data_IF_254772628243
#
_entry.id   IF_254772628243
#
_cell.length_a   1.000
_cell.length_b   1.000
_cell.length_c   1.000
_cell.angle_alpha   90.00
_cell.angle_beta   90.00
_cell.angle_gamma   90.00
#
_symmetry.space_group_name_H-M   'P 1'
#
loop_
_entity.id
_entity.type
_entity.pdbx_description
1 polymer ?
#
# COMPACT_ATOMS: atom_id res chain seq x y z
N UNK A 1 -19.51 -1.87 5.48
CA UNK A 1 -18.31 -1.51 4.54
C UNK A 1 -17.50 -2.33 4.23
N UNK A 2 -17.04 -2.08 3.17
CA UNK A 2 -16.48 -2.80 1.56
C UNK A 2 -15.13 -3.58 2.50
N UNK A 3 -14.63 -4.76 2.78
CA UNK A 3 -13.46 -5.39 2.52
C UNK A 3 -12.62 -4.44 1.63
N UNK A 4 -11.34 -4.01 2.29
CA UNK A 4 -9.85 -3.90 2.09
C UNK A 4 -8.93 -4.93 1.88
N UNK A 5 -8.64 -5.05 0.84
CA UNK A 5 -6.95 -5.52 0.97
C UNK A 5 -5.78 -4.89 -0.13
N UNK A 6 -4.97 -5.06 1.30
CA UNK A 6 -3.82 -4.16 1.28
C UNK A 6 -2.60 -5.65 1.00
N UNK A 7 -2.23 -4.57 -0.47
CA UNK A 7 -0.81 -5.88 -0.91
C UNK A 7 0.00 -5.10 -1.26
N UNK A 8 1.26 -5.33 0.11
CA UNK A 8 2.84 -4.52 -0.04
C UNK A 8 3.96 -4.98 -1.13
N UNK A 9 4.09 -4.29 -1.43
CA UNK A 9 5.28 -4.42 -2.26
C UNK A 9 6.13 -3.74 -2.20
N UNK A 10 7.69 -4.03 -3.10
CA UNK A 10 8.99 -3.04 -2.69
C UNK A 10 9.57 -3.10 -3.98
N UNK A 11 10.36 -2.18 -4.22
CA UNK A 11 10.75 -2.15 -5.76
C UNK A 11 11.96 -1.64 -5.51
N UNK A 12 12.98 -2.34 -6.14
CA UNK A 12 14.64 -2.23 -5.91
C UNK A 12 14.89 -0.88 -7.42
N UNK A 13 15.59 0.08 -6.55
CA UNK A 13 16.21 1.52 -7.44
C UNK A 13 17.07 1.26 -7.88
N UNK A 14 17.45 1.95 -8.82
CA UNK A 14 19.25 1.94 -9.14
C UNK A 14 20.32 2.41 -8.21
N UNK A 15 19.97 2.75 -7.23
CA UNK A 15 20.63 3.04 -6.17
C UNK A 15 21.00 1.78 -5.31
N UNK A 16 20.45 0.86 -5.53
CA UNK A 16 20.31 -0.29 -4.88
C UNK A 16 19.11 -0.23 -3.10
N UNK A 17 18.80 1.04 -3.56
CA UNK A 17 17.78 1.17 -2.74
C UNK A 17 15.97 0.00 -2.84
N UNK A 18 15.41 0.37 -1.39
CA UNK A 18 14.02 -0.30 -2.04
C UNK A 18 12.65 0.55 -1.62
N UNK A 19 12.13 0.54 -2.46
CA UNK A 19 11.26 1.65 -2.54
C UNK A 19 10.02 0.86 -2.09
N UNK A 20 8.65 1.84 -1.42
CA UNK A 20 8.16 1.24 -0.67
C UNK A 20 7.08 1.30 -1.61
N UNK A 21 5.91 0.13 -1.46
CA UNK A 21 4.44 0.51 -1.94
C UNK A 21 3.75 -0.30 -2.12
N UNK A 22 2.32 0.19 -1.90
CA UNK A 22 1.67 -0.84 -1.93
C UNK A 22 0.41 -0.82 -2.67
N UNK A 23 -0.60 -1.79 -3.11
CA UNK A 23 -2.03 -1.90 -3.99
C UNK A 23 -3.43 -1.68 -3.02
N UNK A 24 -3.81 -0.70 -2.97
CA UNK A 24 -4.95 -0.99 -2.19
C UNK A 24 -6.41 -1.56 -3.38
N UNK A 25 -7.02 -2.64 -2.78
CA UNK A 25 -8.03 -3.31 -3.73
C UNK A 25 -9.43 -3.21 -2.71
N UNK A 26 -10.29 -2.95 -3.46
CA UNK A 26 -11.79 -2.34 -2.41
C UNK A 26 -13.26 -3.45 -3.11
N UNK A 27 -13.43 -4.54 -2.95
CA UNK A 27 -14.09 -5.35 -3.85
C UNK A 27 -15.31 -4.91 -3.05
N UNK A 28 -16.54 -4.19 -4.30
CA UNK A 28 -18.18 -4.00 -3.76
C UNK A 28 -18.65 -4.28 -5.06
N UNK A 29 -19.97 -5.09 -4.78
CA UNK A 29 -20.64 -5.85 -5.60
C UNK A 29 -21.12 -6.22 -7.24
N UNK A 30 -20.44 -5.07 -7.11
CA UNK A 30 -19.93 -4.73 -9.16
C UNK A 30 -18.85 -4.05 -9.55
N UNK A 31 -17.58 -3.64 -8.82
CA UNK A 31 -16.89 -2.95 -9.04
C UNK A 31 -15.15 -3.25 -7.83
N UNK A 32 -14.31 -3.88 -8.92
CA UNK A 32 -13.40 -3.47 -8.25
C UNK A 32 -12.68 -2.24 -8.94
N UNK A 33 -11.97 -1.98 -7.25
CA UNK A 33 -11.17 -0.32 -7.09
C UNK A 33 -9.91 -0.69 -6.65
N UNK A 34 -8.83 -0.67 -7.68
CA UNK A 34 -7.63 -1.13 -7.52
C UNK A 34 -6.31 0.64 -7.24
N UNK A 35 -5.91 0.42 -6.13
CA UNK A 35 -5.00 2.10 -6.12
C UNK A 35 -3.87 1.69 -5.68
N UNK A 36 -2.70 1.83 -6.52
CA UNK A 36 -1.38 1.60 -6.24
C UNK A 36 -1.03 2.73 -5.83
N UNK A 37 -0.06 2.69 -4.54
CA UNK A 37 0.53 4.13 -3.94
C UNK A 37 1.79 3.40 -3.85
N UNK A 38 3.08 4.33 -4.36
CA UNK A 38 4.05 4.52 -4.24
C UNK A 38 4.59 5.13 -3.35
N UNK A 39 5.85 5.14 -2.36
CA UNK A 39 6.20 6.45 -1.86
C UNK A 39 7.84 6.48 -1.89
N UNK A 40 8.26 7.77 -2.33
CA UNK A 40 9.32 8.40 -2.19
C UNK A 40 10.38 7.95 -1.57
N UNK A 41 10.28 7.58 -0.23
CA UNK A 41 10.58 7.40 0.76
C UNK A 41 11.40 5.86 0.41
N UNK A 42 13.14 5.63 0.75
CA UNK A 42 13.57 4.30 0.60
C UNK A 42 14.33 3.67 1.09
N UNK A 43 14.78 2.25 1.21
CA UNK A 43 14.90 1.71 2.55
C UNK A 43 16.17 0.58 1.86
N UNK A 44 17.04 0.82 2.92
CA UNK A 44 18.26 -0.15 2.86
C UNK A 44 17.98 -2.23 2.69
N UNK A 45 16.76 -1.94 3.09
CA UNK A 45 15.86 -3.70 2.82
C UNK A 45 14.84 -3.68 2.29
N UNK A 46 14.70 -4.64 1.22
CA UNK A 46 13.34 -5.29 1.23
C UNK A 46 12.04 -5.57 2.31
N UNK A 47 12.03 -5.74 3.44
CA UNK A 47 11.69 -5.98 4.65
C UNK A 47 10.91 -4.85 5.14
N UNK A 48 12.17 -4.04 5.26
CA UNK A 48 11.81 -2.57 5.82
C UNK A 48 10.85 -1.84 4.96
N UNK A 49 10.56 -1.58 3.78
CA UNK A 49 10.04 -1.62 2.58
C UNK A 49 8.74 -2.13 2.59
N UNK A 50 8.48 -3.16 2.79
CA UNK A 50 7.62 -4.02 2.74
C UNK A 50 6.42 -3.63 4.45
N UNK A 51 7.19 -3.85 5.52
CA UNK A 51 6.51 -3.21 6.53
C UNK A 51 5.83 -1.88 6.58
N UNK A 52 6.67 -0.85 6.13
CA UNK A 52 6.19 0.35 6.05
C UNK A 52 4.79 0.13 4.94
N UNK A 53 4.94 -0.09 4.05
CA UNK A 53 4.11 -0.14 3.00
C UNK A 53 2.56 -1.18 3.63
N UNK A 54 3.15 -1.93 4.20
CA UNK A 54 1.46 -2.49 4.89
C UNK A 54 1.33 -1.20 6.09
N UNK A 55 1.90 -0.93 7.02
CA UNK A 55 1.88 0.12 8.25
C UNK A 55 1.01 1.26 7.69
N UNK A 56 1.25 1.54 6.65
CA UNK A 56 0.83 2.91 5.75
C UNK A 56 -0.80 2.31 5.20
N UNK A 57 -0.85 1.36 4.17
CA UNK A 57 -1.89 0.76 4.16
C UNK A 57 -3.00 0.38 4.76
N UNK A 58 -2.37 0.22 6.13
CA UNK A 58 -3.44 0.06 6.95
C UNK A 58 -4.24 1.21 7.66
N UNK A 59 -3.12 2.06 7.62
CA UNK A 59 -3.72 3.41 8.27
C UNK A 59 -4.79 4.20 7.11
N UNK A 60 -3.83 4.17 5.80
CA UNK A 60 -4.88 4.38 4.74
C UNK A 60 -6.38 4.00 4.69
N UNK A 61 -6.65 2.45 5.17
CA UNK A 61 -7.50 1.93 5.23
C UNK A 61 -8.61 2.22 6.53
N UNK A 62 -7.69 2.62 7.20
CA UNK A 62 -8.37 3.01 9.31
C UNK A 62 -8.80 4.69 8.87
N UNK A 63 -8.10 5.22 8.41
CA UNK A 63 -8.89 6.85 8.42
C UNK A 63 -9.17 6.80 7.27
N UNK A 64 -10.01 6.30 6.61
CA UNK A 64 -10.50 6.82 5.13
C UNK A 64 -12.43 6.57 5.74
N UNK A 65 -12.87 8.21 5.85
CA UNK A 65 -13.61 8.69 6.73
C UNK A 65 -15.01 7.90 5.93
N UNK A 66 -15.56 7.23 6.75
CA UNK A 66 -16.85 6.41 6.37
C UNK A 66 -17.36 7.92 5.66
N UNK A 67 -17.34 7.44 4.45
CA UNK A 67 -18.51 8.54 3.64
C UNK A 67 -19.94 8.58 3.92
N UNK A 68 -20.15 9.09 4.88
CA UNK A 68 -21.73 9.91 5.16
C UNK A 68 -22.54 9.95 3.68
#
# INVERSE_FOLDING_TARGET
MGKYFVTPASHKTHCGRFQASFALQRTRQNSSYCRVFRFDKTFASTEAAKIFAVTQGWLHTAMQPSMC
#
